data_IF_183018230086
#
_entry.id   IF_183018230086
#
_cell.length_a   1.000
_cell.length_b   1.000
_cell.length_c   1.000
_cell.angle_alpha   90.00
_cell.angle_beta   90.00
_cell.angle_gamma   90.00
#
_symmetry.space_group_name_H-M   'P 1'
#
loop_
_entity.id
_entity.type
_entity.pdbx_description
1 polymer ?
#
# COMPACT_ATOMS: atom_id res chain seq x y z
N UNK A 1 10.46 -12.16 9.37
CA UNK A 1 9.49 -11.02 9.70
C UNK A 1 10.10 -9.93 9.41
N UNK A 2 8.90 -9.59 8.85
CA UNK A 2 8.72 -7.94 8.26
C UNK A 2 8.67 -7.42 8.98
N UNK A 3 8.82 -6.08 10.34
CA UNK A 3 8.48 -5.68 11.17
C UNK A 3 8.10 -4.13 11.31
N UNK A 4 7.60 -3.40 10.41
CA UNK A 4 7.07 -1.82 11.05
C UNK A 4 7.90 -1.65 12.08
N UNK A 5 8.81 -0.51 12.55
CA UNK A 5 9.57 -0.08 13.74
C UNK A 5 9.05 1.18 13.85
N UNK A 6 8.33 1.42 14.82
CA UNK A 6 7.80 2.96 15.27
C UNK A 6 9.41 3.12 16.24
N UNK A 7 10.76 3.82 15.79
CA UNK A 7 11.38 4.41 16.68
C UNK A 7 11.01 5.74 16.96
N UNK A 8 10.06 5.36 18.08
CA UNK A 8 10.11 7.39 18.85
C UNK A 8 11.70 7.30 18.91
N UNK A 9 13.00 7.90 18.16
CA UNK A 9 13.91 8.55 18.38
C UNK A 9 13.98 9.73 18.91
N UNK A 10 13.43 9.99 20.05
CA UNK A 10 13.50 11.46 20.57
C UNK A 10 14.70 11.49 20.69
N UNK A 11 15.30 12.48 19.51
CA UNK A 11 16.51 13.50 19.69
C UNK A 11 15.69 14.92 19.81
N UNK A 12 15.37 15.68 20.43
CA UNK A 12 14.89 16.85 20.73
C UNK A 12 15.94 18.02 19.66
N UNK A 13 14.96 18.25 18.87
CA UNK A 13 15.31 19.36 17.76
C UNK A 13 13.72 19.85 17.80
N UNK A 14 13.36 21.29 18.17
CA UNK A 14 11.84 21.86 19.16
C UNK A 14 11.20 22.05 17.97
N UNK A 15 11.40 22.08 16.20
CA UNK A 15 11.36 23.03 15.40
C UNK A 15 10.81 21.27 14.04
N UNK A 16 10.61 20.11 14.41
CA UNK A 16 9.96 19.69 13.04
C UNK A 16 9.08 18.36 13.73
N UNK A 17 8.05 18.62 12.88
CA UNK A 17 6.64 17.82 12.89
C UNK A 17 6.71 16.22 13.45
N UNK A 18 6.13 15.66 13.87
CA UNK A 18 5.89 14.18 13.81
C UNK A 18 5.80 13.35 12.34
N UNK A 19 6.82 12.71 12.15
CA UNK A 19 7.30 12.37 11.31
C UNK A 19 6.01 10.78 10.82
N UNK A 20 5.31 10.73 10.28
CA UNK A 20 4.24 9.53 9.80
C UNK A 20 5.42 8.76 8.88
N UNK A 21 5.85 7.27 9.07
CA UNK A 21 6.96 6.23 8.36
C UNK A 21 7.60 6.25 9.99
N UNK A 22 8.14 4.78 9.43
CA UNK A 22 9.03 3.85 10.29
C UNK A 22 9.80 3.33 9.27
N UNK A 23 11.14 2.40 10.13
CA UNK A 23 12.24 1.73 9.88
C UNK A 23 11.40 0.71 9.07
N UNK A 24 12.02 0.47 7.74
CA UNK A 24 11.60 -0.71 7.07
C UNK A 24 12.84 -1.94 7.64
N UNK A 25 12.75 -2.81 8.44
CA UNK A 25 13.44 -3.50 8.86
C UNK A 25 13.14 -5.19 8.18
N UNK A 26 14.15 -6.18 7.85
CA UNK A 26 14.17 -7.49 7.84
C UNK A 26 14.77 -8.45 8.42
N UNK A 27 14.36 -8.92 9.39
CA UNK A 27 14.79 -9.92 10.16
C UNK A 27 14.69 -11.30 10.07
N UNK A 28 15.61 -12.49 10.13
CA UNK A 28 15.43 -13.82 10.31
C UNK A 28 14.25 -14.01 10.92
N UNK A 29 13.38 -15.39 10.76
CA UNK A 29 11.97 -15.30 11.29
C UNK A 29 12.76 -16.82 12.48
N UNK A 30 13.65 -17.38 12.32
CA UNK A 30 13.97 -18.07 13.36
C UNK A 30 14.46 -17.86 14.69
N UNK A 31 16.05 -16.69 14.21
CA UNK A 31 16.79 -15.94 15.00
C UNK A 31 16.65 -14.76 15.60
N UNK A 32 15.45 -13.91 14.67
CA UNK A 32 15.33 -12.79 14.78
C UNK A 32 16.52 -11.66 14.51
N UNK A 33 17.04 -12.28 13.82
CA UNK A 33 18.83 -11.54 13.41
C UNK A 33 18.56 -10.52 12.17
N UNK A 34 18.52 -9.30 12.18
CA UNK A 34 18.76 -8.50 11.56
C UNK A 34 19.22 -8.69 10.17
N UNK A 35 19.16 -8.30 8.55
CA UNK A 35 19.79 -8.33 7.93
C UNK A 35 20.39 -6.70 7.42
N UNK A 36 21.51 -6.86 7.09
CA UNK A 36 22.33 -5.34 6.68
C UNK A 36 21.37 -4.77 5.59
N UNK A 37 21.51 -3.89 6.05
CA UNK A 37 21.00 -2.36 5.10
C UNK A 37 22.06 -1.24 5.13
N UNK A 38 22.35 -1.27 3.55
CA UNK A 38 23.37 -0.08 3.37
C UNK A 38 23.54 1.48 4.29
N UNK A 39 21.92 1.49 4.23
CA UNK A 39 21.15 2.73 4.70
C UNK A 39 19.77 2.56 5.73
N UNK A 40 19.00 3.56 6.46
CA UNK A 40 17.90 3.86 6.78
C UNK A 40 16.74 3.67 6.12
N UNK A 41 15.84 2.54 5.79
CA UNK A 41 14.93 2.46 5.08
C UNK A 41 13.90 3.09 5.76
N UNK A 42 13.06 4.36 5.17
CA UNK A 42 11.83 4.87 5.43
C UNK A 42 11.10 4.13 4.77
N UNK A 43 9.96 3.61 5.24
CA UNK A 43 8.46 3.09 4.77
C UNK A 43 7.32 3.24 5.20
N UNK A 44 6.46 3.44 5.23
CA UNK A 44 4.81 3.38 5.38
C UNK A 44 4.52 2.23 5.14
N UNK A 45 3.64 1.54 5.65
CA UNK A 45 2.67 -0.09 5.88
C UNK A 45 3.46 -0.61 4.48
N UNK A 46 2.56 0.37 3.34
CA UNK A 46 3.12 0.08 1.83
C UNK A 46 4.25 -0.95 1.62
N UNK A 47 4.80 -2.05 2.01
CA UNK A 47 5.72 -2.83 1.08
C UNK A 47 5.41 -4.50 0.82
N UNK A 48 5.60 -4.92 -0.23
CA UNK A 48 5.31 -6.20 -0.44
C UNK A 48 7.04 -7.13 -0.73
N UNK A 49 6.76 -8.31 -0.69
CA UNK A 49 7.48 -9.79 -0.67
C UNK A 49 7.66 -10.21 -2.14
N UNK A 50 8.76 -10.19 -3.09
CA UNK A 50 8.84 -10.39 -4.31
C UNK A 50 8.59 -11.97 -4.19
N UNK A 51 7.58 -12.77 -5.19
CA UNK A 51 7.63 -14.42 -5.03
C UNK A 51 9.10 -14.99 -4.97
N UNK A 52 10.43 -14.69 -5.18
CA UNK A 52 11.27 -15.16 -4.88
C UNK A 52 12.64 -15.46 -3.63
N UNK A 53 11.22 -14.67 -2.79
CA UNK A 53 11.76 -14.20 -0.92
C UNK A 53 12.67 -13.95 -0.85
N UNK A 54 13.59 -12.96 -1.96
CA UNK A 54 14.75 -12.21 -1.61
C UNK A 54 15.07 -10.50 -2.03
N UNK A 55 13.47 -10.28 -2.41
CA UNK A 55 13.29 -8.86 -2.84
C UNK A 55 12.16 -8.67 -2.44
N UNK A 56 12.45 -7.42 -1.96
CA UNK A 56 11.30 -6.35 -1.17
C UNK A 56 10.65 -4.88 -2.21
N UNK A 57 9.55 -4.78 -2.46
CA UNK A 57 9.01 -3.37 -3.02
C UNK A 57 8.55 -2.71 -1.57
N UNK A 58 9.09 -1.53 -1.68
CA UNK A 58 8.21 -0.72 -0.52
C UNK A 58 8.20 0.84 -1.38
N UNK A 59 6.90 1.74 -0.94
CA UNK A 59 7.25 2.85 -1.65
C UNK A 59 7.91 3.75 -0.27
N UNK A 60 8.73 4.60 -0.31
CA UNK A 60 9.86 5.12 0.25
C UNK A 60 8.61 6.91 0.38
N UNK A 61 7.73 6.62 1.40
CA UNK A 61 7.31 7.29 2.15
C UNK A 61 7.74 8.14 3.21
N UNK A 62 7.21 9.40 3.61
CA UNK A 62 7.68 10.38 5.22
C UNK A 62 6.12 11.08 4.91
N UNK A 63 5.82 11.31 6.29
CA UNK A 63 4.48 12.52 5.96
C UNK A 63 5.12 14.21 5.81
N UNK A 64 6.08 14.00 5.92
CA UNK A 64 6.74 15.34 4.59
C UNK A 64 7.07 15.29 3.75
N UNK A 65 7.49 14.51 3.01
CA UNK A 65 8.36 14.32 1.74
C UNK A 65 6.41 13.72 0.81
N UNK A 66 6.75 14.77 -0.21
CA UNK A 66 6.38 14.11 -1.71
C UNK A 66 7.07 14.92 -2.54
N UNK A 67 7.17 14.64 -3.83
CA UNK A 67 6.57 13.17 -4.16
C UNK A 67 7.53 11.81 -3.92
N UNK A 68 7.00 10.71 -3.78
CA UNK A 68 7.32 9.97 -3.43
C UNK A 68 7.86 9.02 -4.14
N UNK A 69 9.25 7.79 -3.92
CA UNK A 69 9.60 6.82 -4.94
C UNK A 69 9.38 5.72 -4.51
N UNK A 70 8.64 4.73 -5.35
CA UNK A 70 8.45 3.53 -5.52
C UNK A 70 10.26 2.32 -5.58
N UNK A 71 10.44 1.91 -4.09
CA UNK A 71 11.92 1.22 -4.37
C UNK A 71 11.81 -0.48 -4.85
N UNK A 72 12.67 -1.06 -4.80
CA UNK A 72 13.25 -2.60 -4.80
C UNK A 72 14.43 -2.38 -3.38
N UNK A 73 14.21 -3.32 -2.79
CA UNK A 73 15.60 -4.05 -1.60
C UNK A 73 15.93 -5.46 -2.21
N UNK A 74 17.29 -5.89 -2.34
CA UNK A 74 17.62 -6.80 -2.25
C UNK A 74 18.21 -6.90 -0.74
N UNK A 75 17.55 -8.24 -0.16
CA UNK A 75 17.45 -8.44 1.01
C UNK A 75 19.13 -8.85 1.53
N UNK A 76 19.78 -7.83 2.51
CA UNK A 76 21.13 -8.26 3.31
C UNK A 76 22.14 -7.15 1.99
N UNK A 77 21.33 -6.47 0.95
CA UNK A 77 22.01 -5.55 0.14
C UNK A 77 21.88 -4.26 -0.44
N UNK A 78 21.70 -3.57 -1.82
CA UNK A 78 21.27 -2.43 -1.89
C UNK A 78 20.00 -2.27 -1.98
N UNK A 79 19.59 -1.07 -1.91
CA UNK A 79 17.94 -0.97 -2.62
C UNK A 79 18.19 -0.10 -3.99
N UNK A 80 17.19 -0.03 -4.81
CA UNK A 80 17.32 1.11 -5.70
C UNK A 80 16.16 1.29 -5.94
N UNK A 81 15.36 2.64 -6.33
CA UNK A 81 14.67 3.13 -7.08
C UNK A 81 13.96 2.63 -8.28
N UNK A 82 12.72 2.17 -8.09
CA UNK A 82 12.03 1.45 -9.94
C UNK A 82 10.91 2.71 -10.90
N UNK A 83 10.49 3.44 -9.63
CA UNK A 83 9.93 4.44 -10.26
C UNK A 83 10.33 5.54 -8.67
N UNK A 84 10.57 6.58 -9.62
CA UNK A 84 10.51 8.21 -9.02
C UNK A 84 9.57 9.15 -9.62
N UNK A 85 9.66 10.35 -8.49
CA UNK A 85 8.15 11.19 -8.09
C UNK A 85 7.26 10.53 -8.43
N UNK A 86 6.65 10.06 -7.84
CA UNK A 86 5.26 9.09 -7.70
C UNK A 86 4.53 9.89 -6.77
N UNK A 87 3.07 9.51 -6.59
CA UNK A 87 2.56 9.71 -5.61
C UNK A 87 2.06 8.07 -4.91
N UNK A 88 3.09 7.36 -5.24
CA UNK A 88 2.54 6.07 -4.89
C UNK A 88 1.68 5.90 -2.95
N UNK A 89 0.96 4.96 -2.92
CA UNK A 89 0.58 4.35 -1.52
C UNK A 89 0.43 3.38 -0.80
N UNK A 90 0.72 2.14 -2.14
CA UNK A 90 0.56 0.94 -1.63
C UNK A 90 1.16 0.49 -3.02
N UNK A 91 1.84 -0.89 -2.72
CA UNK A 91 2.63 -1.88 -3.70
C UNK A 91 2.08 -3.39 -3.63
N UNK A 92 2.48 -4.13 -4.62
CA UNK A 92 2.78 -5.09 -4.82
C UNK A 92 3.33 -5.75 -5.79
N UNK A 93 3.95 -7.14 -5.89
CA UNK A 93 4.54 -7.61 -6.90
C UNK A 93 3.45 -8.28 -7.90
N UNK A 94 3.52 -8.54 -9.13
CA UNK A 94 2.87 -9.55 -10.10
C UNK A 94 3.44 -10.87 -9.82
N UNK A 95 2.78 -11.79 -10.15
CA UNK A 95 2.73 -13.36 -9.94
C UNK A 95 3.78 -13.68 -10.34
N UNK A 96 4.79 -13.48 -11.30
CA UNK A 96 5.81 -13.73 -11.61
C UNK A 96 6.78 -12.81 -11.48
N UNK A 97 6.88 -11.96 -10.74
CA UNK A 97 8.04 -11.32 -10.05
C UNK A 97 8.57 -10.29 -11.25
N UNK A 98 7.81 -9.75 -12.29
CA UNK A 98 9.02 -9.13 -13.68
C UNK A 98 8.48 -7.98 -12.83
N UNK A 99 7.19 -7.61 -12.39
CA UNK A 99 6.61 -6.37 -12.28
C UNK A 99 6.68 -6.16 -10.73
N UNK A 100 6.09 -4.41 -10.48
CA UNK A 100 5.93 -4.27 -9.37
C UNK A 100 4.71 -3.43 -10.07
N UNK A 101 3.21 -3.62 -9.32
CA UNK A 101 2.30 -3.10 -9.19
C UNK A 101 2.25 -1.70 -8.36
N UNK A 102 1.53 -0.47 -8.11
CA UNK A 102 1.13 0.24 -7.12
C UNK A 102 0.25 1.14 -7.55
N UNK A 103 -0.50 1.59 -6.41
CA UNK A 103 -1.59 2.18 -6.41
C UNK A 103 -0.89 3.94 -6.22
N UNK A 104 -1.53 4.92 -7.42
CA UNK A 104 -1.19 6.37 -7.13
C UNK A 104 -2.39 7.21 -6.77
N UNK A 105 -1.76 8.20 -5.93
CA UNK A 105 -3.46 9.08 -5.55
C UNK A 105 -2.67 10.32 -6.82
N UNK A 106 -3.80 10.77 -7.09
CA UNK A 106 -4.42 12.01 -7.65
C UNK A 106 -3.67 13.13 -7.45
N UNK A 107 -2.64 13.71 -8.06
CA UNK A 107 -1.36 14.63 -8.04
C UNK A 107 -1.73 15.86 -9.16
N UNK A 108 -2.88 15.47 -9.55
CA UNK A 108 -3.11 16.38 -11.29
C UNK A 108 -3.71 17.53 -11.03
N UNK A 109 -4.35 18.06 -9.94
CA UNK A 109 -4.74 19.03 -9.36
C UNK A 109 -3.72 20.08 -8.56
N UNK A 110 -2.51 19.44 -8.54
CA UNK A 110 -1.40 20.20 -7.36
C UNK A 110 -0.78 21.28 -8.15
N UNK A 111 -0.73 22.02 -7.41
CA UNK A 111 -0.44 24.17 -8.17
C UNK A 111 1.05 24.08 -8.62
N UNK A 112 1.82 25.09 -8.86
CA UNK A 112 2.93 25.51 -9.46
C UNK A 112 3.53 25.38 -7.66
N UNK A 113 4.99 25.14 -7.82
CA UNK A 113 5.50 25.69 -6.34
C UNK A 113 5.92 23.90 -5.42
N UNK A 114 4.88 23.01 -5.52
CA UNK A 114 5.43 21.97 -5.01
C UNK A 114 6.48 20.88 -6.10
N UNK A 115 7.15 20.15 -6.03
CA UNK A 115 8.05 19.51 -6.83
C UNK A 115 7.87 18.86 -7.64
N UNK A 116 7.63 18.53 -9.03
CA UNK A 116 7.44 17.88 -10.18
C UNK A 116 7.23 16.29 -10.04
N UNK A 117 5.70 16.02 -10.00
CA UNK A 117 5.15 14.54 -10.04
C UNK A 117 5.59 14.03 -11.75
N UNK A 118 6.36 13.06 -11.72
CA UNK A 118 6.69 12.41 -12.83
C UNK A 118 5.31 11.37 -13.55
N UNK A 119 4.39 11.10 -12.35
CA UNK A 119 3.56 10.53 -12.10
C UNK A 119 2.26 11.37 -11.66
N UNK A 120 1.51 12.09 -12.28
CA UNK A 120 0.59 13.21 -11.55
C UNK A 120 -0.97 12.21 -11.91
N UNK A 121 -1.14 11.78 -12.73
CA UNK A 121 -2.91 11.42 -12.48
C UNK A 121 -2.74 9.95 -11.66
N UNK A 122 -3.91 9.79 -10.70
CA UNK A 122 -4.53 8.85 -9.86
C UNK A 122 -4.79 7.84 -10.85
N UNK A 123 -4.36 6.11 -10.30
CA UNK A 123 -4.70 5.23 -10.88
C UNK A 123 -4.10 4.26 -10.32
N UNK A 124 -3.80 2.93 -10.97
CA UNK A 124 -2.47 1.72 -10.88
C UNK A 124 -1.91 1.50 -12.06
N UNK A 125 -0.70 1.68 -11.50
CA UNK A 125 0.56 1.55 -12.54
C UNK A 125 1.25 0.43 -12.17
N UNK A 126 1.96 -0.03 -13.05
CA UNK A 126 3.55 -1.06 -13.19
C UNK A 126 4.27 -0.69 -13.93
N UNK A 127 5.47 -1.03 -13.17
CA UNK A 127 7.01 -0.94 -13.68
C UNK A 127 7.89 -2.26 -13.47
N UNK A 128 8.79 -2.47 -14.64
CA UNK A 128 9.71 -3.22 -14.26
C UNK A 128 10.02 -3.30 -12.82
N UNK A 129 10.53 -4.55 -12.08
CA UNK A 129 11.07 -4.93 -10.84
C UNK A 129 12.46 -5.05 -11.12
N UNK A 130 13.05 -5.46 -12.03
CA UNK A 130 14.43 -5.27 -12.26
C UNK A 130 15.17 -3.70 -13.47
N UNK A 131 16.04 -3.07 -13.62
CA UNK A 131 16.56 -2.65 -14.77
C UNK A 131 16.73 -3.02 -15.96
N UNK A 132 16.82 -2.66 -17.65
CA UNK A 132 17.03 -3.25 -18.37
C UNK A 132 18.25 -2.96 -19.22
N UNK A 133 18.87 -3.19 -19.62
CA UNK A 133 19.99 -2.35 -20.11
C UNK A 133 20.53 -0.80 -19.63
N UNK A 134 20.32 -0.73 -18.17
CA UNK A 134 21.23 0.60 -17.42
C UNK A 134 19.90 1.42 -17.69
N UNK A 135 18.61 1.32 -18.08
CA UNK A 135 17.68 2.67 -18.54
C UNK A 135 16.39 1.81 -17.48
N UNK A 136 15.65 2.61 -16.71
CA UNK A 136 14.67 2.53 -16.38
C UNK A 136 13.29 2.14 -16.68
N UNK A 137 12.45 1.43 -16.97
CA UNK A 137 11.51 1.66 -17.69
C UNK A 137 10.10 2.77 -17.04
N UNK A 138 9.71 3.69 -18.03
CA UNK A 138 8.94 4.34 -17.18
C UNK A 138 7.56 4.12 -16.63
N UNK A 139 6.93 3.71 -15.40
CA UNK A 139 5.35 3.44 -14.64
C UNK A 139 4.36 3.29 -16.40
N UNK A 140 3.92 2.24 -16.67
CA UNK A 140 2.71 2.34 -17.32
C UNK A 140 1.64 1.98 -16.31
N UNK A 141 0.69 3.26 -17.01
CA UNK A 141 -0.81 3.16 -16.07
C UNK A 141 -1.60 1.88 -16.79
N UNK A 142 -1.94 0.81 -16.25
CA UNK A 142 -3.10 -0.23 -16.51
C UNK A 142 -4.31 0.46 -16.48
N UNK A 143 -4.80 1.31 -15.59
CA UNK A 143 -5.78 2.54 -15.25
C UNK A 143 -5.17 3.60 -14.52
N UNK A 144 -5.88 4.70 -15.52
CA UNK A 144 -5.62 5.83 -14.88
C UNK A 144 -6.63 7.23 -14.88
N UNK A 145 -7.40 7.44 -13.80
CA UNK A 145 -8.54 8.37 -13.63
C UNK A 145 -8.22 9.40 -12.43
N UNK A 146 -7.96 10.81 -12.79
CA UNK A 146 -7.93 11.65 -11.53
C UNK A 146 -8.85 11.81 -10.79
N UNK A 147 -8.89 12.76 -9.53
CA UNK A 147 -9.73 12.82 -8.65
C UNK A 147 -10.04 11.62 -6.90
N UNK A 148 -9.49 10.02 -7.96
CA UNK A 148 -9.93 9.63 -6.85
C UNK A 148 -8.40 8.89 -5.95
N UNK A 149 -8.51 8.85 -4.84
CA UNK A 149 -7.68 7.87 -3.81
C UNK A 149 -7.18 6.36 -4.19
N UNK A 150 -6.58 6.20 -4.64
CA UNK A 150 -6.29 4.45 -4.48
C UNK A 150 -5.53 4.07 -3.65
N UNK A 151 -5.79 2.84 -2.84
CA UNK A 151 -4.89 2.01 -2.18
C UNK A 151 -4.86 0.48 -2.01
N UNK A 152 -4.81 0.01 -1.07
CA UNK A 152 -4.67 -1.42 -0.63
C UNK A 152 -4.66 -2.23 -1.67
N UNK A 153 -3.74 -2.55 -2.87
CA UNK A 153 -3.44 -3.46 -3.68
C UNK A 153 -2.97 -5.08 -3.87
N UNK A 154 -3.98 -5.40 -4.76
CA UNK A 154 -2.59 -6.76 -4.75
C UNK A 154 -3.13 -7.65 -6.31
N UNK A 155 -1.99 -8.17 -6.82
CA UNK A 155 -2.12 -9.33 -7.58
C UNK A 155 -2.87 -10.33 -7.56
N UNK A 156 -3.68 -10.64 -8.47
CA UNK A 156 -4.59 -12.10 -8.26
C UNK A 156 -4.06 -13.04 -8.88
N UNK A 157 -4.93 -14.16 -8.66
CA UNK A 157 -4.59 -15.71 -9.06
C UNK A 157 -4.68 -15.82 -10.36
N UNK A 158 -5.54 -14.88 -11.01
CA UNK A 158 -6.16 -15.18 -12.10
C UNK A 158 -5.33 -13.70 -13.38
N UNK A 159 -4.31 -13.18 -12.41
CA UNK A 159 -3.43 -11.62 -13.57
C UNK A 159 -4.71 -10.77 -13.25
N UNK A 160 -5.68 -10.38 -12.52
CA UNK A 160 -6.68 -9.60 -12.40
C UNK A 160 -5.56 -8.77 -11.46
N UNK A 161 -5.92 -7.76 -10.95
CA UNK A 161 -5.41 -6.90 -9.84
C UNK A 161 -6.82 -5.83 -9.23
N UNK A 162 -7.08 -6.62 -7.91
CA UNK A 162 -8.04 -5.78 -6.86
C UNK A 162 -7.27 -4.65 -6.35
N UNK A 163 -7.98 -3.88 -6.03
CA UNK A 163 -7.49 -2.43 -5.37
C UNK A 163 -8.93 -1.86 -4.65
N UNK A 164 -8.48 -0.78 -3.96
CA UNK A 164 -9.22 0.24 -2.91
C UNK A 164 -9.40 1.18 -3.66
N UNK A 165 -10.80 2.03 -3.80
CA UNK A 165 -10.57 3.08 -4.07
C UNK A 165 -11.57 4.01 -3.30
N UNK A 166 -11.09 5.56 -3.05
CA UNK A 166 -12.20 7.09 -2.24
C UNK A 166 -12.51 7.51 -3.20
N UNK A 167 -12.91 8.15 -3.33
CA UNK A 167 -13.74 9.27 -3.62
C UNK A 167 -12.83 10.96 -3.58
N UNK A 168 -12.60 11.77 -3.91
CA UNK A 168 -12.17 13.04 -3.11
C UNK A 168 -13.38 13.58 -2.72
N UNK A 169 -12.93 14.15 -1.62
CA UNK A 169 -13.79 15.03 -0.70
C UNK A 169 -14.47 14.26 0.21
N UNK A 170 -14.48 12.82 0.19
CA UNK A 170 -14.95 12.23 1.59
C UNK A 170 -13.61 12.33 2.60
N UNK A 171 -14.25 13.80 3.44
CA UNK A 171 -13.57 14.33 4.37
C UNK A 171 -13.90 12.95 5.47
N UNK A 172 -13.45 13.52 6.91
CA UNK A 172 -13.56 12.27 7.72
C UNK A 172 -14.86 11.80 8.40
N UNK A 173 -15.90 12.45 7.96
CA UNK A 173 -17.44 12.09 8.12
C UNK A 173 -18.30 10.73 7.60
N UNK A 174 -17.40 10.23 6.16
CA UNK A 174 -17.52 8.79 5.74
C UNK A 174 -16.91 8.34 4.62
N UNK A 175 -15.69 8.09 5.90
CA UNK A 175 -14.30 7.42 5.28
C UNK A 175 -14.41 5.89 4.86
N UNK A 176 -15.41 5.65 3.64
CA UNK A 176 -15.42 4.69 3.02
C UNK A 176 -14.72 4.44 1.69
N UNK A 177 -14.22 2.84 1.43
CA UNK A 177 -13.69 2.51 0.02
C UNK A 177 -14.40 1.42 -0.31
N UNK A 178 -14.38 1.20 -1.80
CA UNK A 178 -14.80 0.50 -2.81
C UNK A 178 -13.38 -0.54 -2.88
N UNK A 179 -13.81 -1.62 -3.17
CA UNK A 179 -13.58 -2.89 -3.78
C UNK A 179 -13.72 -2.56 -5.12
N UNK A 180 -12.43 -2.84 -6.61
CA UNK A 180 -12.60 -2.87 -7.82
C UNK A 180 -11.78 -3.64 -8.12
N UNK A 181 -12.01 -4.48 -9.02
CA UNK A 181 -11.33 -5.23 -9.68
C UNK A 181 -11.12 -4.97 -11.08
N UNK A 182 -9.23 -4.78 -11.60
CA UNK A 182 -9.17 -4.66 -13.11
C UNK A 182 -8.50 -6.46 -13.58
N UNK A 183 -9.66 -6.68 -14.48
CA UNK A 183 -10.06 -7.76 -14.89
C UNK A 183 -8.13 -8.28 -16.41
N UNK A 184 -7.65 -9.17 -16.44
CA UNK A 184 -7.04 -8.91 -17.29
C UNK A 184 -7.34 -9.11 -18.51
N UNK A 185 -6.12 -8.08 -18.88
CA UNK A 185 -6.35 -6.99 -20.44
C UNK A 185 -8.21 -6.45 -20.11
N UNK A 186 -8.09 -6.18 -19.20
CA UNK A 186 -9.34 -4.78 -19.20
C UNK A 186 -8.83 -3.88 -19.20
N UNK A 187 -9.44 -2.47 -19.31
CA UNK A 187 -8.94 -1.22 -18.99
C UNK A 187 -9.83 -0.32 -17.95
N UNK A 188 -10.91 -1.22 -17.68
CA UNK A 188 -12.38 -0.54 -17.11
C UNK A 188 -12.29 -1.94 -15.88
N UNK A 189 -12.00 -0.89 -14.45
CA UNK A 189 -12.38 -2.08 -13.34
C UNK A 189 -13.88 -1.53 -12.69
N UNK A 190 -14.12 -3.19 -12.29
CA UNK A 190 -15.69 -3.30 -12.06
C UNK A 190 -15.38 -3.35 -10.57
N UNK A 191 -16.64 -2.67 -10.12
CA UNK A 191 -16.95 -2.20 -8.62
C UNK A 191 -17.59 -3.54 -7.94
N UNK A 192 -16.98 -4.24 -7.09
CA UNK A 192 -17.75 -5.32 -5.88
C UNK A 192 -17.55 -5.70 -4.67
N UNK A 193 -17.47 -4.51 -4.07
CA UNK A 193 -17.34 -4.11 -2.82
C UNK A 193 -17.82 -2.58 -2.37
N UNK A 194 -18.90 -1.96 -2.06
CA UNK A 194 -18.88 -0.61 -2.00
C UNK A 194 -19.29 -0.06 -0.94
N UNK A 195 -18.83 -0.90 0.68
CA UNK A 195 -19.45 -0.81 2.09
C UNK A 195 -17.71 -1.41 2.91
N UNK A 196 -16.57 -0.87 2.68
CA UNK A 196 -15.58 -1.06 3.20
C UNK A 196 -15.33 0.13 4.35
N UNK A 197 -15.03 -0.25 5.25
CA UNK A 197 -14.53 0.99 6.36
C UNK A 197 -13.66 1.19 6.36
N UNK A 198 -13.09 2.64 6.27
CA UNK A 198 -11.28 2.83 6.61
C UNK A 198 -11.92 3.32 8.11
N UNK A 199 -11.00 2.25 8.75
CA UNK A 199 -10.51 2.39 10.39
C UNK A 199 -9.61 3.48 10.15
N UNK A 200 -9.41 4.18 11.42
CA UNK A 200 -8.06 4.27 11.70
C UNK A 200 -7.85 4.91 13.26
N UNK A 201 -6.36 4.45 13.59
CA UNK A 201 -5.72 4.13 14.73
C UNK A 201 -5.03 5.60 14.72
N UNK A 202 -5.80 6.37 15.74
CA UNK A 202 -5.27 7.68 16.22
C UNK A 202 -4.07 7.60 17.18
N UNK A 203 -3.10 8.15 17.06
CA UNK A 203 -1.99 8.65 18.19
C UNK A 203 -1.95 9.92 18.60
N UNK A 204 -2.17 10.32 19.89
CA UNK A 204 -1.75 11.97 20.21
C UNK A 204 -0.72 12.04 20.49
N UNK A 205 0.13 12.99 19.59
CA UNK A 205 1.65 13.85 19.63
C UNK A 205 1.53 14.46 21.28
N UNK A 206 2.56 13.68 21.74
CA UNK A 206 3.54 15.04 22.96
C UNK A 206 3.42 16.62 23.18
N UNK A 207 3.33 16.73 21.31
CA UNK A 207 3.17 18.32 21.35
C UNK A 207 2.21 18.75 21.22
N UNK A 208 0.93 18.68 21.27
CA UNK A 208 -0.33 18.43 20.34
C UNK A 208 -0.04 18.04 19.42
N UNK A 209 -1.58 17.64 18.95
CA UNK A 209 -1.94 16.96 17.53
C UNK A 209 -2.71 15.62 17.40
N UNK A 210 -3.17 15.10 16.47
CA UNK A 210 -3.37 13.40 15.89
C UNK A 210 -3.07 13.11 15.01
N UNK A 211 -2.26 11.93 14.74
CA UNK A 211 -1.46 11.22 14.11
C UNK A 211 -2.43 9.65 13.85
N UNK A 212 -3.21 9.83 12.40
CA UNK A 212 -4.04 8.55 12.28
C UNK A 212 -3.68 7.53 11.23
N UNK A 213 -3.68 6.40 11.37
CA UNK A 213 -3.05 5.71 10.66
C UNK A 213 -4.45 4.77 10.14
N UNK A 214 -4.65 4.22 9.04
CA UNK A 214 -5.05 2.82 8.84
C UNK A 214 -5.59 1.82 9.70
N UNK A 215 -6.38 1.27 10.41
CA UNK A 215 -5.78 0.31 11.43
C UNK A 215 -5.72 -1.21 10.81
N UNK A 216 -6.52 -1.46 9.61
CA UNK A 216 -6.25 -2.31 8.86
C UNK A 216 -6.86 -2.37 7.24
N UNK A 217 -6.03 -3.08 6.52
CA UNK A 217 -6.53 -3.01 4.67
C UNK A 217 -7.39 -3.91 4.57
N UNK A 218 -8.11 -4.15 3.42
CA UNK A 218 -8.72 -5.25 2.98
C UNK A 218 -7.26 -6.35 2.93
N UNK A 219 -7.72 -8.08 3.11
CA UNK A 219 -6.88 -8.46 3.44
C UNK A 219 -7.21 -9.98 1.77
N UNK A 220 -6.64 -9.78 1.10
CA UNK A 220 -6.40 -11.17 0.25
C UNK A 220 -5.93 -12.67 0.30
N UNK A 221 -7.19 -13.50 0.06
CA UNK A 221 -6.68 -14.61 0.41
C UNK A 221 -6.72 -15.59 -1.01
N UNK A 222 -6.30 -16.69 -0.72
CA UNK A 222 -5.92 -17.78 -1.97
C UNK A 222 -7.45 -17.64 -2.50
N UNK A 223 -7.73 -18.28 -3.63
CA UNK A 223 -8.98 -18.25 -4.23
C UNK A 223 -9.81 -17.27 -4.85
N UNK A 224 -9.40 -16.65 -4.48
CA UNK A 224 -9.79 -15.05 -4.90
C UNK A 224 -11.03 -14.66 -3.76
N UNK A 225 -10.47 -14.47 -3.05
CA UNK A 225 -11.32 -14.23 -1.41
C UNK A 225 -11.08 -13.56 -1.00
N UNK A 226 -11.75 -12.07 0.05
CA UNK A 226 -11.05 -10.85 0.06
C UNK A 226 -11.86 -10.94 1.39
N UNK A 227 -11.13 -10.14 3.02
CA UNK A 227 -11.96 -10.32 4.15
C UNK A 227 -11.43 -8.64 3.93
N UNK A 228 -12.67 -7.98 4.63
CA UNK A 228 -12.90 -6.29 5.10
C UNK A 228 -13.22 -6.41 6.16
N UNK A 229 -13.46 -4.94 6.56
CA UNK A 229 -14.57 -4.86 7.90
C UNK A 229 -15.47 -4.12 7.09
N UNK A 230 -16.64 -3.82 7.28
CA UNK A 230 -17.83 -2.99 6.79
C UNK A 230 -18.15 -1.94 7.12
N UNK A 231 -18.91 -1.21 6.60
CA UNK A 231 -19.30 0.48 7.34
C UNK A 231 -20.27 0.35 8.39
N UNK A 232 -20.84 -1.07 8.43
CA UNK A 232 -22.19 -1.11 9.42
C UNK A 232 -21.85 -0.72 10.85
N UNK A 233 -22.79 -0.27 11.83
CA UNK A 233 -22.59 0.02 13.34
C UNK A 233 -21.71 -0.94 14.01
N UNK A 234 -21.04 -2.07 13.96
CA UNK A 234 -20.30 -3.17 14.47
C UNK A 234 -19.18 -3.48 14.26
N UNK A 235 -18.60 -2.47 12.48
CA UNK A 235 -17.74 -2.82 11.39
C UNK A 235 -17.25 -4.00 11.07
N UNK A 236 -18.08 -5.31 10.87
CA UNK A 236 -18.76 -6.33 10.80
C UNK A 236 -17.01 -6.91 9.63
N UNK A 237 -16.19 -7.80 10.42
CA UNK A 237 -15.69 -8.80 9.25
C UNK A 237 -16.56 -9.50 8.83
N UNK A 238 -16.22 -9.31 7.28
CA UNK A 238 -16.75 -9.55 6.18
C UNK A 238 -15.46 -9.95 5.64
N UNK A 239 -15.99 -11.64 5.10
CA UNK A 239 -15.42 -12.54 4.28
C UNK A 239 -16.33 -13.22 3.18
N UNK A 240 -15.58 -12.95 1.79
CA UNK A 240 -16.42 -12.53 0.49
C UNK A 240 -15.80 -13.48 -0.41
N UNK A 241 -15.86 -13.93 -1.88
CA UNK A 241 -15.47 -13.53 -3.03
C UNK A 241 -14.87 -12.58 -3.45
N UNK A 242 -14.22 -12.36 -4.48
CA UNK A 242 -14.02 -11.03 -5.60
C UNK A 242 -15.41 -10.54 -6.17
N UNK A 243 -16.18 -11.34 -6.60
CA UNK A 243 -17.82 -10.59 -6.85
C UNK A 243 -18.43 -10.46 -5.84
N UNK A 244 -18.11 -10.77 -4.66
CA UNK A 244 -19.02 -10.04 -3.75
C UNK A 244 -20.33 -11.32 -3.90
N UNK A 245 -20.13 -12.56 -3.88
CA UNK A 245 -21.68 -13.27 -4.47
C UNK A 245 -22.01 -13.28 -3.29
N UNK A 246 -20.93 -14.31 -2.72
CA UNK A 246 -21.15 -15.03 -0.97
C UNK A 246 -20.80 -14.10 0.37
N UNK A 247 -21.03 -12.80 0.73
CA UNK A 247 -20.68 -12.33 2.03
C UNK A 247 -21.08 -12.97 2.53
N UNK A 248 -19.73 -13.25 3.92
CA UNK A 248 -20.58 -14.16 4.96
C UNK A 248 -19.94 -12.62 6.22
N UNK A 249 -21.05 -12.67 7.06
CA UNK A 249 -20.23 -11.41 8.45
C UNK A 249 -19.86 -12.31 9.27
N UNK A 250 -18.23 -12.81 10.14
CA UNK A 250 -17.89 -13.59 10.94
C UNK A 250 -17.78 -13.34 12.17
N UNK A 251 -17.39 -11.42 12.68
CA UNK A 251 -17.14 -10.98 13.89
C UNK A 251 -17.19 -9.81 14.16
N UNK A 252 -17.63 -9.22 15.34
CA UNK A 252 -17.42 -7.73 14.55
C UNK A 252 -16.21 -7.44 16.39
N UNK A 253 -15.90 -5.91 16.35
CA UNK A 253 -15.08 -5.83 17.22
C UNK A 253 -13.42 -5.80 16.81
N UNK A 254 -13.05 -6.25 15.52
CA UNK A 254 -12.08 -6.51 14.69
C UNK A 254 -10.82 -5.89 15.19
N UNK A 255 -9.79 -5.79 15.31
CA UNK A 255 -8.76 -4.83 15.19
C UNK A 255 -7.58 -4.75 14.22
N UNK A 256 -7.64 -6.48 13.97
CA UNK A 256 -6.45 -6.71 12.58
C UNK A 256 -6.79 -8.27 12.67
N UNK A 257 -6.91 -8.74 11.48
CA UNK A 257 -7.20 -10.13 10.61
C UNK A 257 -6.11 -10.28 9.64
N UNK A 258 -5.33 -11.58 9.56
CA UNK A 258 -4.83 -12.03 8.22
C UNK A 258 -5.38 -13.74 7.61
N UNK A 259 -5.22 -13.83 6.37
CA UNK A 259 -5.39 -15.13 5.74
C UNK A 259 -3.93 -16.23 6.23
N UNK A 260 -4.57 -17.37 7.03
CA UNK A 260 -3.18 -18.55 7.00
C UNK A 260 -2.25 -18.58 5.67
N UNK A 261 -1.10 -18.54 6.30
CA UNK A 261 0.00 -18.91 4.35
C UNK A 261 -0.97 -20.57 3.99
N UNK A 262 -0.89 -20.19 2.30
CA UNK A 262 -1.25 -21.28 1.81
C UNK A 262 -0.37 -22.22 2.07
N UNK A 263 -0.29 -23.64 2.30
CA UNK A 263 0.41 -25.14 2.82
C UNK A 263 1.00 -25.20 0.99
N UNK A 264 2.30 -25.03 1.12
CA UNK A 264 2.87 -25.33 0.02
C UNK A 264 3.35 -26.95 0.12
#
# INVERSE_FOLDING_TARGET
MVTHGETGCLRRQPDRWAVDGGYLLVAAADTGALAPTQQKLFAESGFAWAPDGRHIAWVQARSDVRPVDVNVLAVGGASTPVATDTNASSVTYSKDGQAILFANGDASGLDAGVPPFAVRTGGIYSVAAAETGGKRPAPTPLFAKPGSYYGDITALGSGAVAFTTQPPGRGAADPSKTIQVLDAGSSLPRTTVTDVAVMLTCQDSPRGGSVCNAAQEPVWGAGDFVAYLDTSSGNWLVVTDLDNRSPTRVDTGVDTFAWSPAAR
#
